data_IF_323444109312
#
_entry.id   IF_323444109312
#
_cell.length_a   1.000
_cell.length_b   1.000
_cell.length_c   1.000
_cell.angle_alpha   90.00
_cell.angle_beta   90.00
_cell.angle_gamma   90.00
#
_symmetry.space_group_name_H-M   'P 1'
#
loop_
_entity.id
_entity.type
_entity.pdbx_description
1 polymer ?
#
# COMPACT_ATOMS: atom_id res chain seq x y z
N UNK A 1 11.57 4.70 14.78
CA UNK A 1 10.24 4.48 14.30
C UNK A 1 9.40 4.70 16.26
N UNK A 2 8.35 5.08 16.10
CA UNK A 2 7.81 6.04 17.79
C UNK A 2 5.91 5.21 17.11
N UNK A 3 6.07 4.23 17.64
CA UNK A 3 4.54 3.19 18.13
C UNK A 3 4.18 4.35 18.63
N UNK A 4 2.73 4.72 18.65
CA UNK A 4 1.89 5.21 19.26
C UNK A 4 1.71 4.42 20.64
N UNK A 5 1.74 5.11 21.56
CA UNK A 5 0.93 4.17 23.15
C UNK A 5 -0.42 3.49 23.33
N UNK A 6 -1.32 4.43 22.45
CA UNK A 6 -2.67 4.10 22.26
C UNK A 6 -3.20 2.95 21.01
N UNK A 7 -2.33 2.40 20.43
CA UNK A 7 -2.07 1.60 19.01
C UNK A 7 -3.01 0.44 19.73
N UNK A 8 -3.91 -0.40 19.02
CA UNK A 8 -4.40 -1.11 19.04
C UNK A 8 -3.90 -2.10 18.84
N UNK A 9 -4.17 -3.57 19.89
CA UNK A 9 -3.59 -4.67 20.14
C UNK A 9 -2.87 -5.28 18.38
N UNK A 10 -4.19 -5.04 17.94
CA UNK A 10 -4.32 -5.98 16.25
C UNK A 10 -3.68 -5.65 15.40
N UNK A 11 -2.89 -3.97 15.37
CA UNK A 11 -2.65 -3.65 14.41
C UNK A 11 -0.97 -3.48 14.77
N UNK A 12 -0.84 -3.94 16.07
CA UNK A 12 0.45 -4.10 15.85
C UNK A 12 1.53 -4.68 15.22
N UNK A 13 1.12 -5.71 14.99
CA UNK A 13 1.77 -6.55 13.79
C UNK A 13 2.12 -6.07 12.51
N UNK A 14 1.68 -5.21 12.46
CA UNK A 14 1.89 -4.47 11.00
C UNK A 14 2.17 -2.96 11.23
N UNK A 15 1.89 -2.81 12.61
CA UNK A 15 2.43 -0.92 12.96
C UNK A 15 3.51 -0.22 12.13
N UNK A 16 4.90 -0.90 11.56
CA UNK A 16 5.77 -0.64 10.92
C UNK A 16 5.41 0.20 9.37
N UNK A 17 4.10 -0.23 9.03
CA UNK A 17 3.77 0.03 7.76
C UNK A 17 2.67 1.81 8.31
N UNK A 18 2.06 1.90 9.39
CA UNK A 18 1.70 2.85 9.58
C UNK A 18 2.35 4.60 9.24
N UNK A 19 2.34 5.73 8.65
CA UNK A 19 2.75 6.77 8.60
C UNK A 19 2.42 7.12 7.07
N UNK A 20 3.11 8.21 6.30
CA UNK A 20 3.00 8.52 4.80
C UNK A 20 4.46 8.50 4.21
N UNK A 21 4.52 7.92 3.34
CA UNK A 21 5.49 7.07 2.43
C UNK A 21 5.61 7.21 0.86
N UNK A 22 6.93 7.66 1.01
CA UNK A 22 6.49 8.58 -0.87
C UNK A 22 7.62 7.78 -1.42
N UNK A 23 7.70 7.62 -2.42
CA UNK A 23 9.30 6.56 -3.56
C UNK A 23 8.62 6.78 -5.11
N UNK A 24 9.50 6.29 -5.58
CA UNK A 24 9.09 5.44 -6.80
C UNK A 24 9.47 3.87 -6.73
N UNK A 25 8.72 3.29 -7.79
CA UNK A 25 8.98 2.09 -8.74
C UNK A 25 8.48 2.10 -9.98
N UNK A 26 8.94 0.54 -11.00
CA UNK A 26 8.42 0.71 -11.98
C UNK A 26 6.85 -0.13 -12.29
N UNK A 27 6.68 0.35 -13.22
CA UNK A 27 4.94 -0.51 -13.46
C UNK A 27 5.48 -1.44 -15.02
N UNK A 28 4.65 -2.53 -15.34
CA UNK A 28 5.26 -3.49 -16.30
C UNK A 28 4.11 -2.98 -16.88
N UNK A 29 3.95 -2.63 -18.17
CA UNK A 29 3.48 -2.16 -19.13
C UNK A 29 2.85 -3.52 -20.00
N UNK A 30 1.26 -3.40 -19.65
CA UNK A 30 0.63 -4.39 -20.01
C UNK A 30 0.72 -5.09 -21.52
N UNK A 31 1.22 -6.53 -21.51
CA UNK A 31 1.12 -6.73 -22.95
C UNK A 31 -0.31 -6.48 -24.05
N UNK A 32 -0.54 -5.91 -25.14
CA UNK A 32 -1.48 -5.78 -25.66
C UNK A 32 -2.24 -7.09 -26.41
N UNK A 33 -3.85 -7.38 -26.03
CA UNK A 33 -4.05 -8.64 -25.97
C UNK A 33 -4.19 -8.92 -27.53
N UNK A 34 -3.47 -10.31 -27.91
CA UNK A 34 -3.34 -11.26 -29.49
C UNK A 34 -2.10 -10.71 -29.85
N UNK A 35 -1.09 -9.96 -29.74
CA UNK A 35 0.00 -9.66 -30.40
C UNK A 35 0.56 -10.57 -29.56
N UNK A 36 1.26 -11.76 -29.96
CA UNK A 36 2.07 -12.41 -29.96
C UNK A 36 3.90 -11.52 -29.89
N UNK A 37 4.18 -10.80 -29.32
CA UNK A 37 5.00 -10.17 -29.18
C UNK A 37 6.27 -11.32 -28.95
N UNK A 38 7.64 -11.17 -29.35
CA UNK A 38 8.78 -11.77 -29.16
C UNK A 38 9.10 -10.99 -27.55
N UNK A 39 9.64 -11.82 -26.48
CA UNK A 39 10.01 -10.88 -25.15
C UNK A 39 10.86 -9.64 -25.49
N UNK A 40 11.66 -9.92 -26.49
CA UNK A 40 12.66 -8.48 -26.98
C UNK A 40 12.55 -7.72 -27.20
N UNK A 41 10.87 -7.52 -28.19
CA UNK A 41 9.85 -6.96 -28.39
C UNK A 41 9.45 -6.09 -27.29
N UNK A 42 8.93 -6.54 -25.81
CA UNK A 42 8.11 -6.15 -24.91
C UNK A 42 8.76 -4.68 -24.79
N UNK A 43 7.47 -3.98 -24.18
CA UNK A 43 7.59 -2.38 -24.16
C UNK A 43 8.30 -2.41 -22.31
N UNK A 44 9.29 -1.60 -22.14
CA UNK A 44 9.61 -1.51 -21.36
C UNK A 44 9.00 -0.87 -20.18
N UNK A 45 9.42 -1.86 -18.87
CA UNK A 45 8.80 -1.15 -17.90
C UNK A 45 8.45 0.49 -17.67
N UNK A 46 7.76 1.48 -17.29
CA UNK A 46 7.58 2.48 -16.88
C UNK A 46 7.88 3.04 -15.57
N UNK A 47 8.75 3.87 -14.89
CA UNK A 47 8.82 4.43 -13.92
C UNK A 47 7.59 5.24 -13.26
N UNK A 48 7.18 5.13 -12.31
CA UNK A 48 6.00 5.51 -11.57
C UNK A 48 6.29 6.46 -9.88
N UNK A 49 5.68 7.27 -9.40
CA UNK A 49 5.87 7.74 -8.06
C UNK A 49 4.96 7.42 -7.17
N UNK A 50 5.30 6.76 -6.64
CA UNK A 50 4.13 6.28 -5.35
C UNK A 50 4.36 7.07 -3.91
N UNK A 51 2.81 6.79 -3.48
CA UNK A 51 2.53 7.23 -2.10
C UNK A 51 1.80 6.38 -1.86
N UNK A 52 2.15 5.92 -0.36
CA UNK A 52 1.34 4.89 0.63
C UNK A 52 1.27 5.42 1.80
N UNK A 53 -0.14 5.79 2.14
CA UNK A 53 -0.59 6.44 3.68
C UNK A 53 -0.95 5.18 4.36
N UNK A 54 -0.48 4.46 5.59
CA UNK A 54 -1.05 3.81 6.66
C UNK A 54 -1.53 4.84 7.82
N UNK A 55 -2.97 4.31 8.27
CA UNK A 55 -3.65 4.83 9.36
C UNK A 55 -4.67 3.97 9.95
N UNK A 56 -4.75 4.24 11.19
CA UNK A 56 -5.66 3.09 12.09
C UNK A 56 -7.22 3.75 11.97
N UNK A 57 -7.90 2.80 11.88
CA UNK A 57 -9.35 2.84 11.69
C UNK A 57 -10.15 2.09 12.62
N UNK A 58 -10.62 2.37 13.63
CA UNK A 58 -10.95 1.20 15.00
C UNK A 58 -9.75 0.49 15.09
N UNK A 59 -10.19 -0.99 15.05
CA UNK A 59 -9.22 -1.98 15.19
C UNK A 59 -8.12 -2.73 14.01
N UNK A 60 -8.42 -1.60 12.92
CA UNK A 60 -7.74 -2.34 11.53
C UNK A 60 -6.78 -1.10 11.07
N UNK A 61 -6.02 -1.86 10.23
CA UNK A 61 -5.17 -0.55 9.56
C UNK A 61 -5.61 -0.67 8.39
N UNK A 62 -5.93 0.79 7.97
CA UNK A 62 -5.83 1.42 6.37
C UNK A 62 -4.83 1.75 5.62
N UNK A 63 -4.63 0.54 4.87
CA UNK A 63 -3.82 1.40 3.85
C UNK A 63 -4.41 2.20 2.56
N UNK A 64 -3.24 3.65 1.92
CA UNK A 64 -3.99 4.25 0.95
C UNK A 64 -2.80 4.03 -0.01
N UNK A 65 -2.74 3.87 -0.98
CA UNK A 65 -2.29 3.22 -1.94
C UNK A 65 -2.15 4.18 -3.41
N UNK A 66 -1.03 5.26 -4.10
CA UNK A 66 -1.65 5.84 -5.08
C UNK A 66 -0.11 5.93 -6.14
N UNK A 67 -0.74 6.10 -6.76
CA UNK A 67 0.76 5.58 -8.38
C UNK A 67 0.19 6.46 -9.32
N UNK A 68 1.14 7.58 -9.49
CA UNK A 68 1.33 7.94 -10.61
C UNK A 68 2.51 7.77 -11.59
N UNK A 69 1.73 8.31 -12.88
CA UNK A 69 2.86 8.12 -13.88
C UNK A 69 4.26 9.23 -13.64
N UNK A 70 5.25 8.67 -13.70
CA UNK A 70 6.74 9.11 -14.01
C UNK A 70 7.08 9.25 -15.29
N UNK A 71 7.86 10.31 -15.02
CA UNK A 71 8.74 10.80 -16.62
C UNK A 71 10.14 11.10 -15.96
N UNK A 72 10.79 10.00 -16.44
CA UNK A 72 12.86 10.19 -16.25
C UNK A 72 13.25 11.15 -17.05
N UNK A 73 13.91 11.87 -16.89
CA UNK A 73 14.93 12.95 -17.56
C UNK A 73 16.30 11.92 -18.18
N UNK A 74 16.65 10.80 -17.20
CA UNK A 74 17.43 10.21 -18.00
C UNK A 74 17.32 8.67 -17.56
N UNK A 75 18.05 8.04 -17.98
CA UNK A 75 17.59 6.30 -17.80
C UNK A 75 17.94 5.66 -16.25
N UNK A 76 17.38 4.97 -15.79
CA UNK A 76 16.84 4.29 -14.29
C UNK A 76 18.15 3.75 -13.76
N UNK A 77 18.54 4.06 -12.78
CA UNK A 77 19.49 3.04 -11.83
C UNK A 77 18.72 2.28 -11.16
N UNK A 78 18.65 1.24 -11.48
CA UNK A 78 18.36 0.25 -10.16
C UNK A 78 18.37 0.60 -8.76
N UNK A 79 19.78 0.71 -8.58
CA UNK A 79 20.21 0.68 -7.10
C UNK A 79 19.76 2.53 -7.12
N UNK A 80 18.77 3.11 -7.13
CA UNK A 80 18.97 3.95 -6.50
C UNK A 80 18.00 4.20 -5.17
N UNK A 81 18.05 4.82 -4.10
CA UNK A 81 17.08 4.48 -3.21
C UNK A 81 15.87 5.59 -3.39
N UNK A 82 14.98 5.43 -2.54
CA UNK A 82 13.69 6.19 -2.65
C UNK A 82 14.08 7.54 -3.04
N UNK A 83 14.95 8.14 -1.93
CA UNK A 83 15.06 10.04 -2.30
C UNK A 83 15.76 9.87 -3.42
N UNK A 84 16.87 9.39 -4.19
CA UNK A 84 17.22 9.71 -5.30
C UNK A 84 15.79 9.53 -6.53
N UNK A 85 15.29 8.68 -6.37
CA UNK A 85 14.27 8.48 -7.65
C UNK A 85 13.53 9.56 -7.31
N UNK A 86 12.89 9.36 -6.40
CA UNK A 86 11.97 10.95 -6.30
C UNK A 86 12.47 12.27 -7.00
N UNK A 87 13.96 12.12 -6.31
CA UNK A 87 14.88 13.48 -7.59
C UNK A 87 14.74 13.25 -8.79
N UNK A 88 14.81 12.37 -9.30
CA UNK A 88 15.22 11.85 -10.57
C UNK A 88 14.05 11.65 -11.65
N UNK A 89 12.59 11.70 -11.23
CA UNK A 89 11.30 11.01 -11.81
C UNK A 89 10.54 11.91 -11.46
N UNK A 90 9.95 13.26 -12.65
CA UNK A 90 9.09 14.07 -12.28
C UNK A 90 7.50 13.10 -12.30
N UNK A 91 7.24 13.41 -11.14
CA UNK A 91 5.48 13.35 -11.25
C UNK A 91 4.67 13.61 -11.65
N UNK A 92 3.71 12.58 -12.85
CA UNK A 92 2.69 12.87 -13.26
C UNK A 92 1.60 13.12 -12.72
N UNK A 93 0.26 12.25 -13.88
CA UNK A 93 -0.77 12.21 -13.66
C UNK A 93 -1.06 11.36 -12.49
N UNK A 94 -2.19 11.20 -11.70
CA UNK A 94 -2.81 9.64 -11.04
C UNK A 94 -2.83 8.73 -11.75
N UNK A 95 -2.53 7.22 -11.96
CA UNK A 95 -2.71 6.29 -12.33
C UNK A 95 -3.85 5.50 -11.44
N UNK A 96 -3.65 5.11 -10.50
CA UNK A 96 -4.31 4.02 -9.50
C UNK A 96 -4.86 4.90 -7.99
N UNK A 97 -5.39 4.62 -7.59
CA UNK A 97 -5.69 4.80 -6.13
C UNK A 97 -6.15 3.31 -5.61
N UNK A 98 -5.99 2.52 -4.57
CA UNK A 98 -6.55 1.99 -4.13
C UNK A 98 -6.69 1.88 -2.45
N UNK A 99 -7.75 1.27 -1.73
CA UNK A 99 -7.74 1.65 -0.12
C UNK A 99 -7.98 0.17 0.07
N UNK A 100 -7.04 0.03 0.94
CA UNK A 100 -6.48 -1.82 1.84
C UNK A 100 -7.35 -1.28 3.40
N UNK A 101 -8.27 -2.38 4.09
CA UNK A 101 -8.27 -2.46 5.07
C UNK A 101 -7.50 -3.94 6.09
N UNK A 102 -6.74 -3.82 6.39
CA UNK A 102 -6.18 -5.13 7.20
C UNK A 102 -6.31 -5.41 8.75
N UNK A 103 -7.21 -6.35 8.73
CA UNK A 103 -8.20 -7.22 10.00
C UNK A 103 -6.65 -8.23 11.10
N UNK A 104 -5.94 -7.68 11.16
CA UNK A 104 -4.90 -9.07 12.22
C UNK A 104 -6.00 -9.72 13.12
N UNK A 105 -5.45 -11.64 12.66
CA UNK A 105 -6.21 -12.28 14.09
C UNK A 105 -5.69 -12.29 15.38
N UNK A 106 -6.73 -12.62 15.94
CA UNK A 106 -6.01 -12.39 17.28
C UNK A 106 -5.27 -13.48 17.87
N UNK A 107 -4.33 -13.69 18.73
CA UNK A 107 -3.62 -14.65 18.92
C UNK A 107 -3.30 -14.45 20.48
N UNK A 108 -3.25 -15.74 21.21
CA UNK A 108 -2.74 -15.76 22.14
C UNK A 108 -1.14 -15.90 22.71
N UNK A 109 -0.70 -16.34 21.51
CA UNK A 109 0.96 -16.90 21.66
C UNK A 109 1.52 -15.76 22.39
N UNK A 110 2.49 -16.11 23.39
CA UNK A 110 3.31 -15.02 24.18
C UNK A 110 4.23 -14.15 22.86
N UNK A 111 4.62 -12.73 23.26
CA UNK A 111 5.65 -12.56 22.44
C UNK A 111 6.95 -12.83 22.90
N UNK A 112 7.77 -13.09 21.70
CA UNK A 112 9.06 -13.70 21.25
C UNK A 112 10.03 -12.44 21.85
N UNK A 113 11.40 -13.05 22.52
CA UNK A 113 12.32 -12.80 22.08
C UNK A 113 12.51 -11.70 21.59
N UNK A 114 13.37 -10.71 21.86
CA UNK A 114 13.82 -9.48 21.11
C UNK A 114 14.51 -10.09 19.97
N UNK A 115 14.08 -9.96 18.70
CA UNK A 115 14.96 -10.27 17.19
C UNK A 115 14.41 -11.42 16.73
N UNK A 116 13.21 -11.84 17.70
CA UNK A 116 12.71 -12.73 16.62
C UNK A 116 11.15 -12.46 16.70
N UNK A 117 10.25 -13.42 15.91
CA UNK A 117 9.34 -13.00 15.27
C UNK A 117 7.97 -14.01 15.03
N UNK A 118 6.88 -13.81 15.48
CA UNK A 118 5.83 -15.03 15.03
C UNK A 118 5.23 -14.11 14.17
N UNK A 119 4.74 -15.60 13.28
CA UNK A 119 3.79 -15.26 12.11
C UNK A 119 2.13 -14.99 12.70
N UNK A 120 2.10 -13.73 12.01
CA UNK A 120 0.25 -13.41 12.43
C UNK A 120 -0.54 -13.09 10.94
N UNK A 121 -1.63 -14.32 11.42
CA UNK A 121 -2.44 -14.29 10.08
C UNK A 121 -3.10 -13.13 10.14
N UNK A 122 -4.05 -12.16 8.99
CA UNK A 122 -4.56 -11.26 8.60
C UNK A 122 -5.75 -11.89 7.39
N UNK A 123 -6.28 -11.33 7.46
CA UNK A 123 -7.31 -10.94 6.13
C UNK A 123 -7.61 -9.30 5.97
N UNK A 124 -7.81 -9.47 4.57
CA UNK A 124 -7.89 -7.51 4.36
C UNK A 124 -9.10 -7.27 3.08
N UNK A 125 -9.42 -6.40 2.82
CA UNK A 125 -10.47 -6.01 1.88
C UNK A 125 -9.93 -4.82 1.20
N UNK A 126 -9.92 -4.88 -0.20
CA UNK A 126 -9.70 -4.01 -1.03
C UNK A 126 -10.35 -3.24 -2.15
N UNK A 127 -10.52 -2.08 -2.17
CA UNK A 127 -11.03 -1.51 -3.25
C UNK A 127 -10.32 -0.71 -4.26
N UNK A 128 -10.06 -0.82 -5.58
CA UNK A 128 -9.05 0.02 -6.17
C UNK A 128 -9.73 1.10 -7.43
N UNK A 129 -9.63 2.28 -7.91
CA UNK A 129 -9.67 2.99 -9.39
C UNK A 129 -9.35 2.02 -10.36
N UNK A 130 -8.64 1.05 -10.56
CA UNK A 130 -8.61 0.12 -11.77
C UNK A 130 -9.93 -0.32 -11.87
N UNK A 131 -11.00 -0.67 -10.95
CA UNK A 131 -12.19 -1.28 -10.81
C UNK A 131 -12.43 -2.60 -10.62
N UNK A 132 -11.70 -2.58 -9.58
CA UNK A 132 -11.48 -3.98 -8.90
C UNK A 132 -11.54 -3.98 -7.43
N UNK A 133 -12.38 -5.20 -6.42
CA UNK A 133 -12.50 -5.18 -5.44
C UNK A 133 -12.05 -6.74 -4.89
N UNK A 134 -11.34 -6.57 -3.89
CA UNK A 134 -10.33 -7.84 -3.48
C UNK A 134 -10.31 -8.35 -1.87
N UNK A 135 -10.78 -9.40 -1.35
CA UNK A 135 -10.58 -10.74 -0.18
C UNK A 135 -9.26 -10.69 -0.65
N UNK A 136 -8.45 -10.92 0.58
CA UNK A 136 -7.16 -11.05 0.82
C UNK A 136 -7.11 -11.95 2.08
N UNK A 137 -6.05 -13.04 1.68
CA UNK A 137 -5.71 -13.83 3.39
C UNK A 137 -3.77 -13.74 3.23
N UNK A 138 -3.47 -13.13 4.35
CA UNK A 138 -2.26 -12.86 4.36
C UNK A 138 -1.54 -13.01 5.69
N UNK A 139 -0.27 -13.16 5.77
CA UNK A 139 0.77 -13.87 6.97
C UNK A 139 1.87 -12.10 7.37
N UNK A 140 1.97 -11.61 8.14
CA UNK A 140 2.98 -10.95 8.83
C UNK A 140 3.87 -11.85 9.86
N UNK A 141 5.43 -11.34 9.28
CA UNK A 141 5.92 -12.03 10.09
C UNK A 141 7.53 -10.85 10.45
N UNK A 142 7.15 -10.30 11.58
CA UNK A 142 8.13 -9.22 11.55
C UNK A 142 7.81 -7.98 10.92
N UNK A 143 8.84 -7.56 10.19
CA UNK A 143 8.69 -6.21 9.22
C UNK A 143 8.34 -6.86 7.90
N UNK A 144 7.66 -7.79 7.12
CA UNK A 144 7.01 -8.31 6.55
C UNK A 144 5.91 -9.19 6.72
N UNK A 145 5.00 -8.74 5.19
CA UNK A 145 4.11 -9.11 5.13
C UNK A 145 3.70 -9.38 3.66
N UNK A 146 3.33 -10.81 3.25
CA UNK A 146 2.57 -11.13 2.44
C UNK A 146 1.51 -11.68 2.15
N UNK A 147 0.41 -11.49 0.53
CA UNK A 147 -0.90 -11.64 1.14
C UNK A 147 -1.57 -12.30 -0.51
N UNK A 148 -2.26 -12.68 -0.41
CA UNK A 148 -2.98 -13.05 -1.89
C UNK A 148 -4.46 -13.31 -1.69
N UNK A 149 -4.86 -12.41 -3.19
CA UNK A 149 -5.98 -12.62 -3.41
C UNK A 149 -6.88 -13.84 -3.03
N UNK A 150 -8.37 -14.03 -2.05
CA UNK A 150 -8.95 -15.10 -1.90
C UNK A 150 -9.99 -15.09 -2.82
N UNK A 151 -10.46 -14.23 -3.07
CA UNK A 151 -11.68 -13.67 -4.11
C UNK A 151 -10.92 -12.41 -4.85
N UNK A 152 -11.59 -12.07 -6.65
CA UNK A 152 -11.55 -10.53 -6.80
C UNK A 152 -13.06 -10.53 -7.50
N UNK A 153 -13.37 -9.28 -7.63
CA UNK A 153 -14.48 -8.86 -7.78
C UNK A 153 -14.25 -8.22 -8.80
N UNK A 154 -15.03 -7.96 -10.02
CA UNK A 154 -14.86 -7.18 -11.10
C UNK A 154 -15.79 -6.06 -11.79
N UNK A 155 -15.30 -4.65 -11.83
CA UNK A 155 -16.53 -3.95 -12.75
C UNK A 155 -16.82 -4.26 -14.03
N UNK A 156 -17.43 -3.64 -14.93
CA UNK A 156 -18.03 -4.17 -16.35
C UNK A 156 -16.31 -3.51 -17.46
N UNK A 157 -15.65 -2.65 -16.87
CA UNK A 157 -14.66 -2.06 -18.00
C UNK A 157 -13.26 -2.62 -17.38
N UNK A 158 -13.56 -3.29 -15.90
CA UNK A 158 -12.11 -3.42 -15.27
C UNK A 158 -11.25 -4.71 -15.82
N UNK A 159 -9.70 -4.37 -16.03
CA UNK A 159 -8.84 -5.40 -16.58
C UNK A 159 -9.60 -7.12 -15.84
N UNK A 160 -9.59 -7.85 -17.13
CA UNK A 160 -9.47 -9.49 -16.70
C UNK A 160 -8.58 -9.82 -15.58
N UNK A 161 -8.53 -9.73 -13.95
CA UNK A 161 -7.66 -10.48 -13.19
C UNK A 161 -8.58 -11.86 -12.46
N UNK A 162 -7.78 -13.30 -12.76
CA UNK A 162 -8.01 -13.98 -11.95
C UNK A 162 -6.97 -14.47 -10.25
N UNK A 163 -6.17 -13.71 -10.25
CA UNK A 163 -5.47 -13.85 -9.05
C UNK A 163 -4.40 -12.21 -8.59
N UNK A 164 -4.72 -11.98 -7.37
CA UNK A 164 -3.78 -10.64 -7.12
C UNK A 164 -2.65 -11.47 -5.84
N UNK A 165 -1.03 -11.36 -6.28
CA UNK A 165 -0.53 -11.16 -5.01
C UNK A 165 0.14 -10.21 -4.40
N UNK A 166 0.96 -9.59 -3.38
CA UNK A 166 1.20 -8.95 -2.74
C UNK A 166 2.25 -8.94 -1.40
N UNK A 167 3.09 -8.04 -2.10
CA UNK A 167 4.21 -8.09 -0.53
C UNK A 167 4.85 -6.80 -0.16
N UNK A 168 4.77 -6.73 0.70
CA UNK A 168 5.20 -5.22 1.72
C UNK A 168 6.85 -5.80 2.51
N UNK A 169 7.92 -4.85 2.42
CA UNK A 169 8.91 -5.20 3.44
C UNK A 169 9.74 -4.19 3.87
N UNK A 170 10.27 -3.85 5.50
CA UNK A 170 10.99 -2.54 5.59
C UNK A 170 12.56 -2.85 5.32
N UNK A 171 13.16 -2.60 4.24
CA UNK A 171 14.70 -3.21 4.02
C UNK A 171 15.34 -1.75 4.34
N UNK A 172 16.66 -1.68 5.45
CA UNK A 172 17.15 -0.35 5.53
C UNK A 172 16.22 0.78 5.90
N UNK A 173 15.17 0.42 6.51
CA UNK A 173 14.47 1.69 6.75
C UNK A 173 13.89 2.58 5.66
N UNK A 174 13.28 1.62 4.48
CA UNK A 174 12.22 2.38 3.10
C UNK A 174 11.40 1.09 3.13
N UNK A 175 10.25 1.47 2.78
CA UNK A 175 9.01 0.01 2.60
C UNK A 175 10.21 0.07 1.21
N UNK A 176 10.08 -1.50 1.03
CA UNK A 176 9.95 -2.29 -0.48
C UNK A 176 8.64 -3.18 -0.75
N UNK A 177 7.77 -2.81 -1.63
CA UNK A 177 6.74 -3.40 -2.08
C UNK A 177 6.24 -4.05 -3.29
N UNK A 178 5.80 -4.99 -4.13
CA UNK A 178 5.61 -5.10 -5.22
C UNK A 178 3.77 -6.41 -4.80
N UNK A 179 3.32 -5.93 -5.68
CA UNK A 179 2.35 -6.56 -6.72
C UNK A 179 2.68 -7.38 -8.03
N UNK A 180 1.93 -8.78 -7.58
CA UNK A 180 1.74 -9.90 -8.74
C UNK A 180 0.03 -9.87 -9.16
N UNK A 181 0.05 -10.03 -10.92
CA UNK A 181 -0.89 -10.72 -11.20
C UNK A 181 -0.85 -11.54 -11.90
N UNK A 182 -2.47 -12.24 -11.85
CA UNK A 182 -2.20 -13.28 -13.29
C UNK A 182 -3.61 -12.58 -13.88
N UNK A 183 -3.87 -12.32 -15.21
CA UNK A 183 -4.64 -12.17 -16.32
C UNK A 183 -5.65 -13.09 -16.86
N UNK A 184 -6.53 -12.84 -17.08
CA UNK A 184 -7.66 -14.08 -17.54
C UNK A 184 -7.00 -14.53 -18.93
N UNK A 185 -6.60 -16.07 -18.54
CA UNK A 185 -6.01 -17.23 -19.54
C UNK A 185 -4.59 -16.89 -19.72
N UNK A 186 -4.14 -16.48 -18.73
CA UNK A 186 -2.50 -16.75 -18.13
C UNK A 186 -2.61 -17.61 -17.39
N UNK A 187 -1.39 -18.52 -17.24
CA UNK A 187 -0.73 -19.54 -16.32
C UNK A 187 0.03 -19.06 -15.06
N UNK A 188 0.73 -17.84 -15.23
CA UNK A 188 1.40 -17.80 -14.77
C UNK A 188 1.39 -16.17 -14.21
N UNK A 189 1.78 -15.92 -12.64
CA UNK A 189 1.75 -14.44 -12.31
C UNK A 189 3.19 -13.61 -12.65
N UNK A 190 2.56 -12.35 -13.51
CA UNK A 190 3.78 -10.96 -13.48
C UNK A 190 3.97 -10.16 -12.34
N UNK A 191 4.97 -9.67 -12.37
CA UNK A 191 4.87 -8.45 -11.65
C UNK A 191 4.59 -7.30 -12.04
N UNK A 192 3.35 -7.02 -11.49
CA UNK A 192 2.78 -5.33 -12.04
C UNK A 192 3.47 -4.38 -12.15
N UNK A 193 3.97 -4.04 -10.63
CA UNK A 193 4.24 -2.83 -10.05
C UNK A 193 5.14 -3.58 -8.64
N UNK A 194 6.30 -2.61 -8.65
CA UNK A 194 7.65 -2.50 -7.86
C UNK A 194 7.66 -1.57 -7.10
N UNK A 195 7.74 -0.98 -5.92
CA UNK A 195 8.04 0.49 -5.35
C UNK A 195 9.08 0.21 -4.05
N UNK A 196 9.99 1.48 -3.84
CA UNK A 196 10.23 1.68 -2.97
C UNK A 196 10.59 3.21 -2.65
N UNK A 197 10.05 2.97 -1.00
CA UNK A 197 9.79 4.55 -0.68
C UNK A 197 10.48 4.70 0.44
N UNK A 198 10.07 5.79 1.27
CA UNK A 198 11.22 6.12 2.39
C UNK A 198 9.82 7.41 2.97
N UNK A 199 9.95 6.94 4.80
CA UNK A 199 9.14 7.68 5.43
C UNK A 199 9.14 9.58 5.13
N UNK A 200 8.09 9.72 5.05
CA UNK A 200 7.86 11.31 5.31
C UNK A 200 7.27 12.03 6.30
N UNK A 201 6.62 11.32 6.67
CA UNK A 201 5.78 11.89 8.17
C UNK A 201 5.32 10.18 8.97
N UNK A 202 5.41 10.42 10.39
CA UNK A 202 4.93 9.40 11.11
C UNK A 202 3.53 9.83 11.51
N UNK A 203 3.01 8.66 11.88
CA UNK A 203 1.49 8.92 12.15
C UNK A 203 1.18 9.51 12.93
N UNK A 204 0.29 10.88 13.13
CA UNK A 204 0.33 11.76 14.60
C UNK A 204 -1.25 10.44 14.48
N UNK A 205 -1.36 10.43 16.04
CA UNK A 205 -2.31 9.68 16.80
C UNK A 205 -2.77 11.45 16.97
N UNK A 206 -4.28 11.62 15.96
CA UNK A 206 -5.14 12.54 16.40
C UNK A 206 -5.64 12.19 17.50
N UNK A 207 -5.79 12.43 18.79
CA UNK A 207 -6.61 12.18 19.98
C UNK A 207 -7.26 13.29 20.07
N UNK A 208 -8.60 13.34 19.62
CA UNK A 208 -9.42 14.50 18.96
C UNK A 208 -9.23 15.50 20.19
N UNK A 209 -8.77 16.63 19.35
CA UNK A 209 -8.76 18.05 20.22
C UNK A 209 -10.73 18.27 20.39
N UNK A 210 -10.66 18.23 21.46
CA UNK A 210 -12.04 18.58 21.92
C UNK A 210 -12.04 19.86 21.33
N UNK A 211 -13.02 20.97 20.69
CA UNK A 211 -12.95 21.78 20.22
C UNK A 211 -13.99 22.13 21.03
N UNK A 212 -13.33 22.92 22.32
CA UNK A 212 -14.15 23.31 23.33
C UNK A 212 -14.21 24.91 23.63
N UNK A 213 -15.47 25.61 22.62
CA UNK A 213 -16.00 26.81 22.17
C UNK A 213 -16.92 26.80 21.62
N UNK A 214 -18.06 26.31 22.52
CA UNK A 214 -19.47 27.20 22.23
C UNK A 214 -19.62 27.69 23.75
N UNK A 215 -19.14 29.54 23.08
CA UNK A 215 -19.62 30.64 23.97
C UNK A 215 -20.95 30.74 24.06
N UNK A 216 -21.31 30.27 25.01
CA UNK A 216 -23.00 30.34 25.02
C UNK A 216 -23.28 32.27 25.66
N UNK A 217 -22.80 33.05 24.61
CA UNK A 217 -23.68 34.30 24.40
C UNK A 217 -24.28 34.96 24.41
N UNK A 218 -25.69 34.58 24.19
CA UNK A 218 -27.18 34.61 23.76
C UNK A 218 -27.98 35.75 25.16
N UNK A 219 -27.24 36.53 25.48
CA UNK A 219 -28.55 37.41 26.17
C UNK A 219 -28.99 38.09 25.48
N UNK A 220 -30.10 38.30 25.61
CA UNK A 220 -30.97 39.53 25.28
C UNK A 220 -32.00 39.25 23.66
N UNK A 221 -33.17 39.07 23.75
CA UNK A 221 -34.03 39.99 22.99
C UNK A 221 -35.21 39.84 23.61
N UNK A 222 -36.05 40.89 24.75
CA UNK A 222 -37.29 40.78 24.79
C UNK A 222 -37.90 42.15 24.40
N UNK A 223 -38.93 41.80 23.49
CA UNK A 223 -40.23 42.24 23.53
C UNK A 223 -41.27 41.44 22.66
#
# INVERSE_FOLDING_TARGET
>A
MVIPADLPALVAPVAWMLGTWEGWGMRAVAPTPGQDRPAEDAPADTPVVEEIRGDVVGEQMRLVTRVYAGEASAPIDPTWDAAQGLAAIQKGDLISEETLYVSVAPSDVPLPPPGQYNSREFTATSASTEGHSAVWDGVSVGPRVQMVSDAIALGADATRLTHLGRMFGLVAGELMWTQERTLDGEDDADVEISGRLHRTEQASTDSGEVIDGIDDSRDGFLV
#
